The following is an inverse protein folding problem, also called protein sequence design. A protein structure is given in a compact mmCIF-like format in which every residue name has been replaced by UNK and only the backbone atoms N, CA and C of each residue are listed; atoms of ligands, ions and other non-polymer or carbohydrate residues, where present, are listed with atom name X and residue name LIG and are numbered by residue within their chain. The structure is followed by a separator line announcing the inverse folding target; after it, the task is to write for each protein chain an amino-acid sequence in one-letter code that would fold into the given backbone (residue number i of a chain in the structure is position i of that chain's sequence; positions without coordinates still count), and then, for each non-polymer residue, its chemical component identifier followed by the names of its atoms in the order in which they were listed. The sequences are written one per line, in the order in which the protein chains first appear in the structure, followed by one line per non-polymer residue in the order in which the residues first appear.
data_IF_453346553002
#
_entry.id   IF_453346553002
#
_cell.length_a   1.000
_cell.length_b   1.000
_cell.length_c   1.000
_cell.angle_alpha   90.00
_cell.angle_beta   90.00
_cell.angle_gamma   90.00
#
_symmetry.space_group_name_H-M   'P 1'
#
loop_
_entity.id
_entity.type
_entity.pdbx_description
1 polymer ?
#
# COMPACT_ATOMS: atom_id res chain seq x y z
N UNK A 1 -4.29 -1.59 17.60
CA UNK A 1 -3.39 -2.06 16.43
C UNK A 1 -3.84 -3.23 15.08
N UNK A 2 -4.90 -2.92 14.06
CA UNK A 2 -5.19 -3.47 13.10
C UNK A 2 -4.22 -3.74 12.42
N UNK A 3 -3.93 -5.86 12.38
CA UNK A 3 -2.83 -5.99 11.54
C UNK A 3 -2.83 -6.06 9.95
N UNK A 4 -4.69 -5.89 9.80
CA UNK A 4 -4.68 -5.61 8.43
C UNK A 4 -4.21 -4.15 7.69
N UNK A 5 -3.88 -3.57 8.78
CA UNK A 5 -3.13 -2.03 8.00
C UNK A 5 -1.45 -2.03 7.99
N UNK A 6 -0.98 -3.41 8.89
CA UNK A 6 0.84 -3.75 8.49
C UNK A 6 0.72 -4.47 7.36
N UNK A 7 -0.58 -4.90 7.29
CA UNK A 7 -0.26 -6.25 6.01
C UNK A 7 -0.67 -5.31 4.91
N UNK A 8 -1.43 -4.50 4.80
CA UNK A 8 -1.59 -3.12 3.36
C UNK A 8 -0.69 -2.84 3.38
N UNK A 9 0.35 -2.10 3.98
CA UNK A 9 1.74 -1.45 4.01
C UNK A 9 2.86 -2.68 3.79
N UNK A 10 2.75 -4.09 3.94
CA UNK A 10 3.92 -4.71 3.45
C UNK A 10 3.61 -4.77 2.09
N UNK A 11 2.07 -5.31 1.82
CA UNK A 11 1.83 -5.65 0.17
C UNK A 11 2.04 -4.48 -0.55
N UNK A 12 1.85 -3.18 0.11
CA UNK A 12 2.57 -2.03 -0.84
C UNK A 12 3.77 -1.92 -0.95
N UNK A 13 4.43 -2.34 0.19
CA UNK A 13 5.87 -2.27 -0.31
C UNK A 13 6.40 -3.57 -0.93
N UNK A 14 6.08 -4.50 -1.53
CA UNK A 14 6.08 -6.12 -2.28
C UNK A 14 5.82 -5.21 -3.28
N UNK A 15 4.83 -4.42 -3.75
CA UNK A 15 4.03 -3.96 -5.37
C UNK A 15 5.14 -2.93 -5.72
N UNK A 16 5.95 -2.38 -4.97
CA UNK A 16 6.50 -1.29 -5.52
C UNK A 16 8.12 -2.26 -5.78
N UNK A 17 8.54 -2.93 -4.84
CA UNK A 17 9.44 -3.60 -5.45
C UNK A 17 9.12 -4.34 -6.50
N UNK A 18 7.95 -4.72 -6.74
CA UNK A 18 7.60 -5.75 -7.82
C UNK A 18 7.83 -4.82 -9.08
N UNK A 19 7.24 -3.61 -9.12
CA UNK A 19 7.34 -2.55 -10.19
C UNK A 19 8.43 -2.52 -10.59
N UNK A 20 9.47 -2.11 -9.57
CA UNK A 20 10.88 -1.83 -9.68
C UNK A 20 11.60 -2.85 -10.59
N UNK A 21 11.29 -4.19 -10.08
CA UNK A 21 11.44 -5.20 -10.91
C UNK A 21 11.46 -5.33 -12.23
N UNK A 22 10.01 -5.44 -12.61
CA UNK A 22 9.69 -5.29 -13.67
C UNK A 22 9.81 -4.16 -14.66
N UNK A 23 10.30 -2.95 -14.28
CA UNK A 23 10.79 -1.97 -15.03
C UNK A 23 12.23 -2.41 -15.46
N UNK A 24 13.04 -3.36 -14.37
CA UNK A 24 14.62 -3.69 -14.91
C UNK A 24 14.15 -4.88 -15.97
N UNK A 25 13.15 -5.46 -15.71
CA UNK A 25 13.09 -6.08 -16.67
C UNK A 25 12.46 -6.34 -18.04
N UNK A 26 12.36 -4.54 -18.44
CA UNK A 26 11.90 -4.18 -19.57
C UNK A 26 10.33 -4.06 -19.84
N UNK A 27 9.45 -4.49 -18.86
CA UNK A 27 8.02 -4.56 -18.92
C UNK A 27 7.27 -3.53 -18.46
N UNK A 28 7.28 -2.72 -19.49
CA UNK A 28 6.43 -1.25 -19.20
C UNK A 28 5.08 -1.42 -18.67
N UNK A 29 4.21 -2.59 -18.95
CA UNK A 29 3.04 -2.69 -18.95
C UNK A 29 2.83 -3.34 -17.49
N UNK A 30 3.63 -4.36 -17.15
CA UNK A 30 3.82 -4.88 -15.55
C UNK A 30 4.34 -3.94 -14.19
N UNK A 31 5.08 -3.02 -14.78
CA UNK A 31 5.68 -1.88 -13.89
C UNK A 31 4.56 -0.91 -13.43
N UNK A 32 3.41 -0.42 -14.25
CA UNK A 32 2.55 0.29 -14.47
C UNK A 32 1.58 -0.43 -13.75
N UNK A 33 0.88 -1.72 -14.00
CA UNK A 33 0.15 -2.24 -13.24
C UNK A 33 0.40 -2.69 -11.86
N UNK A 34 1.82 -2.85 -11.54
CA UNK A 34 2.47 -3.05 -9.95
C UNK A 34 2.40 -1.72 -9.05
N UNK A 35 2.68 -0.74 -10.26
CA UNK A 35 2.50 0.64 -9.65
C UNK A 35 1.23 1.03 -9.02
N UNK A 36 0.07 1.08 -9.79
CA UNK A 36 -1.39 1.27 -9.60
C UNK A 36 -1.30 0.32 -8.36
N UNK A 37 -1.35 -0.68 -8.41
CA UNK A 37 -1.98 -1.51 -7.53
C UNK A 37 -1.37 -1.14 -5.81
N UNK A 38 0.02 -0.81 -6.37
CA UNK A 38 1.04 -0.06 -4.85
C UNK A 38 0.16 0.64 -4.29
N UNK A 39 -0.32 2.44 -5.34
CA UNK A 39 -0.77 3.53 -5.06
C UNK A 39 -2.58 2.94 -4.30
N UNK A 40 -2.57 2.21 -4.57
CA UNK A 40 -4.36 1.30 -4.09
C UNK A 40 -4.08 0.90 -3.06
N UNK A 41 -3.18 0.26 -2.30
CA UNK A 41 -3.27 -0.33 -1.89
C UNK A 41 -2.16 0.41 -0.35
N UNK A 42 -1.57 1.18 -0.53
CA UNK A 42 -0.88 2.79 -0.04
C UNK A 42 -2.60 3.29 0.52
N UNK A 43 -3.37 3.97 -0.67
CA UNK A 43 -4.36 4.52 -0.34
C UNK A 43 -5.68 3.93 0.75
N UNK A 44 -5.25 2.74 0.52
CA UNK A 44 -6.55 1.85 1.52
C UNK A 44 -5.85 1.50 2.84
N UNK A 45 -4.46 1.43 2.95
CA UNK A 45 -3.82 1.64 4.48
C UNK A 45 -3.70 2.91 4.85
N UNK A 46 -3.79 3.83 4.31
CA UNK A 46 -3.59 5.34 4.87
C UNK A 46 -4.87 5.51 5.27
N UNK A 47 -6.49 5.48 4.65
CA UNK A 47 -7.99 5.52 5.27
C UNK A 47 -8.05 5.12 6.23
N UNK A 48 -7.76 3.65 6.69
CA UNK A 48 -7.84 2.71 7.98
C UNK A 48 -6.90 3.19 8.80
N UNK A 49 -6.01 3.73 8.53
CA UNK A 49 -5.01 4.27 9.99
C UNK A 49 -4.84 5.35 10.12
N UNK A 50 -5.96 6.35 9.71
CA UNK A 50 -6.42 7.39 9.34
C UNK A 50 -7.92 7.09 10.26
N UNK A 51 -8.61 6.95 9.76
CA UNK A 51 -9.69 6.40 10.98
C UNK A 51 -9.54 5.90 12.28
N UNK A 52 -8.75 4.78 12.50
CA UNK A 52 -8.29 4.51 13.68
C UNK A 52 -7.81 5.47 14.55
N UNK A 53 -6.89 6.69 13.92
CA UNK A 53 -6.18 7.18 14.91
C UNK A 53 -7.48 8.31 15.09
N UNK A 54 -8.03 8.81 14.55
CA UNK A 54 -9.52 9.80 15.07
C UNK A 54 -10.23 9.09 15.55
N UNK A 55 -10.30 7.79 15.93
CA UNK A 55 -11.17 7.17 16.92
C UNK A 55 -10.84 7.07 18.28
N UNK A 56 -9.11 7.06 18.51
CA UNK A 56 -8.57 6.84 19.77
C UNK A 56 -8.25 8.43 19.66
N UNK A 57 -8.37 9.47 18.98
CA UNK A 57 -8.51 10.66 19.42
C UNK A 57 -9.67 11.00 20.35
N UNK A 58 -10.82 10.81 19.67
CA UNK A 58 -12.31 10.99 20.05
C UNK A 58 -12.45 10.27 21.70
N UNK A 59 -12.06 8.87 22.12
CA UNK A 59 -11.93 8.15 22.92
C UNK A 59 -11.22 8.66 24.18
N UNK A 60 -10.66 9.77 23.71
CA UNK A 60 -9.72 10.33 25.18
C UNK A 60 -10.37 11.58 25.71
#
# INVERSE_FOLDING_TARGET
MNVMVLILFLVAGLLVGGAWAAYQNGSVLLTVVAGALAAVAVAAALVWFLDIFSAGLAAK
#
